data_IF_963775669106
#
_entry.id   IF_963775669106
#
_cell.length_a   1.000
_cell.length_b   1.000
_cell.length_c   1.000
_cell.angle_alpha   90.00
_cell.angle_beta   90.00
_cell.angle_gamma   90.00
#
_symmetry.space_group_name_H-M   'P 1'
#
loop_
_entity.id
_entity.type
_entity.pdbx_description
1 polymer ?
#
# COMPACT_ATOMS: atom_id res chain seq x y z
N UNK A 1 -9.82 -11.83 28.60
CA UNK A 1 -9.92 -12.42 27.27
C UNK A 1 -8.45 -13.16 27.17
N UNK A 2 -8.11 -14.10 25.93
CA UNK A 2 -7.55 -14.16 25.70
C UNK A 2 -6.72 -13.79 24.34
N UNK A 3 -6.53 -12.34 24.13
CA UNK A 3 -6.43 -11.70 22.92
C UNK A 3 -5.12 -12.65 21.99
N UNK A 4 -4.58 -13.01 22.02
CA UNK A 4 -3.86 -13.87 20.83
C UNK A 4 -4.28 -14.50 20.16
N UNK A 5 -5.53 -15.47 20.81
CA UNK A 5 -6.53 -16.72 20.20
C UNK A 5 -7.41 -15.67 19.80
N UNK A 6 -8.18 -14.73 20.06
CA UNK A 6 -9.08 -14.08 19.91
C UNK A 6 -8.86 -13.60 18.46
N UNK A 7 -7.28 -12.53 18.73
CA UNK A 7 -6.96 -12.00 17.34
C UNK A 7 -6.47 -12.55 16.18
N UNK A 8 -6.41 -14.08 16.45
CA UNK A 8 -5.80 -14.96 15.20
C UNK A 8 -7.19 -15.60 14.35
N UNK A 9 -8.73 -15.68 15.75
CA UNK A 9 -9.55 -15.93 14.85
C UNK A 9 -10.00 -14.72 13.96
N UNK A 10 -9.97 -13.49 14.53
CA UNK A 10 -10.32 -12.46 13.85
C UNK A 10 -9.18 -12.24 12.75
N UNK A 11 -8.20 -12.16 12.62
CA UNK A 11 -7.46 -12.11 11.33
C UNK A 11 -7.94 -13.14 10.37
N UNK A 12 -8.20 -14.18 10.34
CA UNK A 12 -8.99 -15.42 9.90
C UNK A 12 -10.37 -14.69 8.88
N UNK A 13 -11.09 -14.50 10.03
CA UNK A 13 -12.41 -13.89 9.47
C UNK A 13 -12.07 -12.49 8.90
N UNK A 14 -11.39 -11.72 9.30
CA UNK A 14 -11.48 -10.18 8.50
C UNK A 14 -10.72 -10.53 6.69
N UNK A 15 -9.95 -11.57 7.10
CA UNK A 15 -8.83 -11.68 5.78
C UNK A 15 -7.93 -10.51 4.93
N UNK A 16 -7.44 -10.43 6.14
CA UNK A 16 -6.85 -8.68 6.18
C UNK A 16 -7.43 -7.48 6.54
N UNK A 17 -6.78 -6.32 6.80
CA UNK A 17 -6.95 -5.09 7.41
C UNK A 17 -7.19 -4.03 7.07
N UNK A 18 -6.97 -4.07 5.63
CA UNK A 18 -7.12 -2.34 4.75
C UNK A 18 -7.44 -3.04 3.65
N UNK A 19 -7.90 -2.06 2.50
CA UNK A 19 -8.31 -1.90 1.09
C UNK A 19 -7.90 -1.01 0.15
N UNK A 20 -8.17 -0.87 -0.63
CA UNK A 20 -7.94 -0.37 -2.10
C UNK A 20 -8.87 -0.11 -2.70
N UNK A 21 -9.58 0.96 -2.77
CA UNK A 21 -10.75 1.23 -3.33
C UNK A 21 -10.22 2.65 -4.60
N UNK A 22 -10.90 2.03 -5.33
CA UNK A 22 -11.44 3.61 -6.40
C UNK A 22 -12.11 4.58 -6.15
N UNK A 23 -11.86 5.97 -6.30
CA UNK A 23 -12.72 6.93 -6.12
C UNK A 23 -13.38 7.67 -7.04
N UNK A 24 -13.06 7.08 -8.51
CA UNK A 24 -13.79 7.69 -9.45
C UNK A 24 -14.30 6.41 -10.24
N UNK A 25 -15.77 6.48 -10.90
CA UNK A 25 -16.68 6.06 -11.55
C UNK A 25 -15.91 5.31 -12.68
N UNK A 26 -16.12 4.02 -12.90
CA UNK A 26 -16.01 3.69 -13.82
C UNK A 26 -16.87 2.38 -14.65
N UNK A 27 -18.19 3.14 -14.81
CA UNK A 27 -19.18 2.23 -14.80
C UNK A 27 -19.39 2.63 -16.88
N UNK A 28 -19.34 3.00 -17.40
CA UNK A 28 -19.44 3.52 -18.67
C UNK A 28 -17.98 3.73 -19.75
N UNK A 29 -18.04 4.06 -20.91
CA UNK A 29 -17.01 3.98 -21.55
C UNK A 29 -16.50 5.19 -21.28
N UNK A 30 -17.34 6.02 -21.20
CA UNK A 30 -16.68 7.82 -21.09
C UNK A 30 -15.92 7.86 -20.11
N UNK A 31 -16.34 7.16 -18.70
CA UNK A 31 -15.33 6.80 -17.65
C UNK A 31 -14.25 6.72 -17.72
N UNK A 32 -14.17 5.46 -18.23
CA UNK A 32 -12.88 4.88 -18.84
C UNK A 32 -12.13 6.02 -19.11
N UNK A 33 -12.56 6.64 -20.66
CA UNK A 33 -12.04 7.16 -21.58
C UNK A 33 -11.30 8.48 -20.61
N UNK A 34 -12.09 9.01 -19.72
CA UNK A 34 -11.74 10.23 -19.01
C UNK A 34 -10.42 9.94 -17.79
N UNK A 35 -10.55 8.67 -16.95
CA UNK A 35 -10.24 8.27 -16.06
C UNK A 35 -8.24 7.27 -16.18
N UNK A 36 -8.66 6.95 -17.68
CA UNK A 36 -7.52 6.14 -18.24
C UNK A 36 -7.65 6.87 -19.82
N UNK A 37 -7.05 5.81 -20.79
CA UNK A 37 -7.20 6.70 -22.38
C UNK A 37 -8.51 6.48 -22.76
N UNK A 38 -8.13 7.80 -23.56
CA UNK A 38 -6.83 7.92 -23.89
C UNK A 38 -7.03 10.04 -22.96
N UNK A 39 -7.67 10.06 -22.28
CA UNK A 39 -8.13 11.19 -21.54
C UNK A 39 -6.70 11.74 -20.31
N UNK A 40 -6.32 10.48 -19.95
CA UNK A 40 -5.31 10.31 -18.93
C UNK A 40 -3.93 10.91 -19.19
N UNK A 41 -3.62 11.02 -20.71
CA UNK A 41 -2.25 11.62 -21.33
C UNK A 41 -1.87 13.01 -20.82
N UNK A 42 -3.49 13.90 -20.38
CA UNK A 42 -3.10 14.96 -20.15
C UNK A 42 -2.75 15.43 -19.25
N UNK A 43 -3.40 14.90 -18.02
CA UNK A 43 -2.48 15.15 -16.89
C UNK A 43 -1.00 14.46 -16.28
N UNK A 44 -0.49 13.42 -17.07
CA UNK A 44 0.61 12.92 -17.65
C UNK A 44 1.22 14.56 -17.76
N UNK A 45 1.06 14.60 -18.77
CA UNK A 45 2.06 16.03 -19.35
C UNK A 45 1.83 17.12 -18.90
N UNK A 46 0.95 17.59 -18.13
CA UNK A 46 1.05 18.66 -16.96
C UNK A 46 1.82 18.14 -15.77
N UNK A 47 2.21 17.08 -15.40
CA UNK A 47 2.70 16.57 -14.67
C UNK A 47 4.48 16.35 -15.01
N UNK A 48 4.85 16.44 -16.02
CA UNK A 48 5.93 16.12 -16.85
C UNK A 48 6.57 17.92 -16.84
N UNK A 49 5.30 18.38 -17.26
CA UNK A 49 6.03 20.23 -17.17
C UNK A 49 6.26 20.51 -15.77
N UNK A 50 5.89 20.58 -15.13
CA UNK A 50 5.57 20.60 -13.43
C UNK A 50 5.59 19.56 -12.56
N UNK A 51 6.77 18.98 -11.83
CA UNK A 51 6.57 17.74 -11.14
C UNK A 51 5.70 17.92 -10.22
N UNK A 52 5.39 19.27 -9.23
CA UNK A 52 4.60 19.39 -8.41
C UNK A 52 3.28 19.36 -8.35
N UNK A 53 3.22 19.37 -9.86
CA UNK A 53 1.42 19.09 -9.82
C UNK A 53 1.13 17.49 -10.06
N UNK A 54 2.30 16.59 -9.89
CA UNK A 54 1.51 15.13 -8.86
C UNK A 54 0.82 15.17 -7.69
N UNK A 55 1.10 15.90 -7.22
CA UNK A 55 0.42 16.29 -5.93
C UNK A 55 -1.13 17.13 -5.55
N UNK A 56 -1.51 17.55 -6.85
CA UNK A 56 -2.43 17.96 -7.34
C UNK A 56 -3.29 16.84 -7.97
N UNK A 57 -2.80 16.52 -8.86
CA UNK A 57 -3.38 15.21 -10.16
C UNK A 57 -3.62 14.15 -10.00
N UNK A 58 -2.31 13.71 -8.32
CA UNK A 58 -2.81 12.25 -8.51
C UNK A 58 -2.81 12.27 -6.62
N UNK A 59 -2.76 10.96 -6.01
CA UNK A 59 -2.86 10.14 -4.81
C UNK A 59 -1.66 10.82 -4.05
N UNK A 60 -0.50 11.14 -4.36
CA UNK A 60 0.65 11.18 -4.33
C UNK A 60 0.70 12.56 -2.65
N UNK A 61 0.02 13.22 -2.90
CA UNK A 61 -0.15 14.46 -1.80
C UNK A 61 -0.63 13.43 -0.21
N UNK A 62 -1.08 11.97 -0.22
CA UNK A 62 -1.57 11.34 0.73
C UNK A 62 -1.02 10.00 0.78
N UNK A 63 -0.14 9.54 -0.03
CA UNK A 63 0.20 8.28 0.21
C UNK A 63 1.49 7.85 0.69
N UNK A 64 1.57 6.90 1.83
CA UNK A 64 2.56 6.30 2.34
C UNK A 64 2.83 5.10 2.35
N UNK A 65 3.80 4.82 2.06
CA UNK A 65 4.52 3.33 1.94
C UNK A 65 4.80 2.39 3.23
N UNK A 66 4.83 1.58 4.35
CA UNK A 66 4.74 1.16 4.66
C UNK A 66 6.05 -0.21 4.13
N UNK A 67 7.06 -0.08 4.23
CA UNK A 67 8.20 -1.00 4.00
C UNK A 67 8.50 -2.02 4.96
N UNK A 68 8.97 -3.41 4.83
CA UNK A 68 9.12 -4.29 5.67
C UNK A 68 9.95 -5.69 4.57
N UNK A 69 11.06 -5.60 5.52
CA UNK A 69 11.66 -7.27 5.04
C UNK A 69 11.15 -8.33 5.85
N UNK A 70 10.68 -8.01 7.28
CA UNK A 70 10.36 -8.76 8.00
C UNK A 70 11.80 -9.09 9.33
N UNK A 71 13.03 -8.50 8.76
CA UNK A 71 14.18 -8.98 9.54
C UNK A 71 14.22 -8.60 11.17
N UNK A 72 13.17 -7.71 11.50
CA UNK A 72 13.34 -7.02 12.24
C UNK A 72 11.74 -6.75 13.20
N UNK A 73 10.95 -7.21 13.23
CA UNK A 73 9.59 -7.32 13.70
C UNK A 73 9.63 -7.02 15.67
N UNK A 74 8.88 -6.30 15.72
CA UNK A 74 8.78 -5.84 17.17
C UNK A 74 7.97 -7.33 17.83
N UNK A 75 9.17 -7.65 18.99
CA UNK A 75 8.84 -8.61 20.10
C UNK A 75 8.80 -10.44 19.45
N UNK A 76 9.51 -9.94 18.19
CA UNK A 76 9.06 -11.34 17.09
C UNK A 76 10.76 -11.69 16.52
N UNK A 77 11.61 -10.33 16.40
CA UNK A 77 12.55 -10.19 15.18
C UNK A 77 12.47 -10.57 14.03
N UNK A 78 13.94 -11.38 13.75
CA UNK A 78 13.28 -11.92 12.14
C UNK A 78 12.60 -13.39 12.12
N UNK A 79 11.44 -12.57 10.75
CA UNK A 79 10.44 -13.82 11.08
C UNK A 79 9.85 -13.72 9.68
N UNK A 80 10.83 -13.28 8.54
CA UNK A 80 10.28 -12.93 7.19
C UNK A 80 9.55 -12.05 6.93
N UNK A 81 9.62 -11.43 5.78
CA UNK A 81 8.30 -10.48 5.18
C UNK A 81 6.83 -10.51 5.10
N UNK A 82 6.75 -12.42 4.72
CA UNK A 82 5.33 -12.50 4.68
C UNK A 82 4.63 -12.17 6.54
N UNK A 83 5.58 -12.98 7.22
CA UNK A 83 4.32 -12.81 8.46
C UNK A 83 4.95 -11.55 9.17
N UNK A 84 5.57 -10.63 8.66
CA UNK A 84 5.28 -9.60 9.17
C UNK A 84 3.98 -8.43 8.70
N UNK A 85 3.31 -8.63 7.69
CA UNK A 85 2.11 -8.39 7.31
C UNK A 85 1.50 -8.17 8.06
N UNK A 86 0.61 -8.72 9.42
CA UNK A 86 -0.36 -8.62 10.15
C UNK A 86 0.23 -7.24 10.95
N UNK A 87 1.53 -7.00 11.44
CA UNK A 87 2.02 -5.88 11.94
C UNK A 87 1.91 -4.66 10.96
N UNK A 88 2.55 -4.80 9.55
CA UNK A 88 2.30 -3.52 8.66
C UNK A 88 1.21 -3.30 8.65
N UNK A 89 -0.14 -3.94 8.28
CA UNK A 89 -1.18 -3.46 7.98
C UNK A 89 -1.83 -3.14 9.22
N UNK A 90 -1.05 -3.34 10.38
CA UNK A 90 -1.71 -2.90 11.71
C UNK A 90 -1.30 -1.05 11.64
N UNK A 91 0.02 -1.13 11.56
CA UNK A 91 0.65 0.57 11.69
C UNK A 91 -0.72 1.21 10.08
N UNK A 92 -0.72 0.71 9.37
CA UNK A 92 -1.59 1.34 7.72
C UNK A 92 -2.75 1.69 8.70
N UNK A 93 -3.34 1.12 9.51
CA UNK A 93 -4.70 0.77 10.04
C UNK A 93 -4.44 2.41 10.91
N UNK A 94 -3.28 2.69 11.54
CA UNK A 94 -3.74 3.28 12.85
C UNK A 94 -3.15 4.36 12.11
N UNK A 95 -2.08 4.41 10.64
CA UNK A 95 -2.34 6.01 9.68
C UNK A 95 -3.69 6.50 9.43
N UNK A 96 -4.32 5.44 9.08
CA UNK A 96 -5.70 6.07 8.14
C UNK A 96 -6.69 6.04 9.61
N UNK A 97 -6.65 5.51 11.12
CA UNK A 97 -7.46 6.34 11.53
C UNK A 97 -7.18 7.32 12.65
N UNK A 98 -5.88 7.69 12.65
CA UNK A 98 -5.32 8.92 13.68
C UNK A 98 -4.87 9.69 12.86
N UNK A 99 -4.31 9.66 11.35
CA UNK A 99 -3.95 10.92 10.16
C UNK A 99 -4.30 10.61 9.29
N UNK A 100 -5.00 10.15 8.79
CA UNK A 100 -6.26 9.94 7.38
C UNK A 100 -5.46 9.98 6.42
N UNK A 101 -4.12 8.98 6.58
CA UNK A 101 -3.25 8.77 5.65
C UNK A 101 -3.60 7.90 5.11
N UNK A 102 -3.70 7.23 3.67
CA UNK A 102 -3.45 6.44 2.58
C UNK A 102 -2.27 5.70 3.07
N UNK A 103 -2.09 4.71 3.60
CA UNK A 103 -0.58 4.06 3.70
C UNK A 103 -1.06 2.83 3.16
N UNK A 104 -0.15 1.81 2.92
CA UNK A 104 -0.28 0.33 2.21
C UNK A 104 1.01 -0.01 2.37
N UNK A 105 1.12 -1.45 3.27
CA UNK A 105 2.26 -2.43 3.62
C UNK A 105 3.08 -2.75 1.90
N UNK A 106 4.55 -3.02 1.99
CA UNK A 106 5.30 -3.35 0.87
C UNK A 106 5.95 -4.25 1.80
N UNK A 107 5.73 -5.77 1.23
CA UNK A 107 7.02 -6.35 2.27
C UNK A 107 8.16 -6.87 0.86
N UNK A 108 9.54 -7.13 1.01
CA UNK A 108 10.58 -7.21 0.25
C UNK A 108 11.06 -8.43 0.26
N UNK A 109 10.56 -8.90 -0.08
CA UNK A 109 10.90 -10.66 -0.37
C UNK A 109 12.23 -10.97 -1.25
N UNK A 110 13.35 -11.48 -0.16
CA UNK A 110 14.46 -11.69 -0.60
C UNK A 110 15.44 -13.04 -0.70
N UNK A 111 14.96 -13.58 -2.24
CA UNK A 111 14.69 -15.07 -2.43
C UNK A 111 15.65 -15.61 -2.85
N UNK A 112 16.54 -14.30 -3.40
CA UNK A 112 17.93 -15.06 -3.84
C UNK A 112 18.97 -13.74 -4.21
N UNK A 113 20.43 -14.14 -4.16
CA UNK A 113 21.17 -12.81 -4.83
C UNK A 113 20.77 -12.57 -5.92
N UNK A 114 20.30 -11.26 -6.52
CA UNK A 114 20.51 -10.61 -7.95
C UNK A 114 21.92 -11.44 -8.66
N UNK A 115 21.64 -11.09 -9.91
CA UNK A 115 23.19 -10.89 -10.27
C UNK A 115 23.78 -10.28 -10.08
N UNK A 116 22.97 -8.57 -9.85
CA UNK A 116 24.17 -7.70 -9.28
C UNK A 116 24.37 -7.78 -7.64
N UNK A 117 23.90 -8.40 -6.92
CA UNK A 117 23.76 -8.54 -5.91
C UNK A 117 24.94 -9.86 -5.27
N UNK A 118 24.96 -10.51 -6.60
CA UNK A 118 25.89 -11.96 -6.66
C UNK A 118 27.26 -11.59 -7.43
N UNK A 119 27.09 -10.43 -7.95
CA UNK A 119 28.79 -10.36 -9.21
C UNK A 119 29.84 -9.86 -8.34
#
# INVERSE_FOLDING_TARGET
MDYAKESLRLHEEWGGKIEVIATVPVETKEDLSLAYTPGVAQPCLEIQKDVNKSYELTRRHNMCLVVTDGTAVLGLGDIGPEAGMPVMEGKCVLFKAFGDVDAFPLCLLYTSPSPRDGA
#
